data_IF_878217067998
#
_entry.id   IF_878217067998
#
_cell.length_a   1.000
_cell.length_b   1.000
_cell.length_c   1.000
_cell.angle_alpha   90.00
_cell.angle_beta   90.00
_cell.angle_gamma   90.00
#
_symmetry.space_group_name_H-M   'P 1'
#
loop_
_entity.id
_entity.type
_entity.pdbx_description
1 polymer ?
#
# COMPACT_ATOMS: atom_id res chain seq x y z
N UNK A 1 -14.88 21.77 -5.40
CA UNK A 1 -14.63 21.31 -3.75
C UNK A 1 -14.07 19.76 -3.93
N UNK A 2 -12.66 19.66 -3.39
CA UNK A 2 -12.46 18.41 -3.63
C UNK A 2 -13.41 17.50 -2.62
N UNK A 3 -13.78 16.14 -3.51
CA UNK A 3 -14.69 15.37 -3.63
C UNK A 3 -14.43 14.48 -2.10
N UNK A 4 -13.09 13.94 -1.50
CA UNK A 4 -12.37 13.23 -0.71
C UNK A 4 -12.70 13.68 0.86
N UNK A 5 -13.43 15.24 1.14
CA UNK A 5 -13.48 16.10 1.82
C UNK A 5 -15.19 15.19 2.56
N UNK A 6 -16.14 14.81 1.56
CA UNK A 6 -17.21 14.39 2.00
C UNK A 6 -17.05 12.84 1.93
N UNK A 7 -16.09 11.84 1.73
CA UNK A 7 -16.11 10.40 2.11
C UNK A 7 -16.44 9.97 3.51
N UNK A 8 -17.35 9.16 2.89
CA UNK A 8 -17.73 8.31 4.68
C UNK A 8 -16.64 6.91 5.02
N UNK A 9 -15.05 7.31 5.48
CA UNK A 9 -14.92 6.40 6.07
C UNK A 9 -15.24 5.45 7.21
N UNK A 10 -15.40 3.76 5.86
CA UNK A 10 -15.82 3.08 6.93
C UNK A 10 -15.27 2.29 7.78
N UNK A 11 -16.23 2.29 8.84
CA UNK A 11 -15.30 1.86 10.04
C UNK A 11 -15.73 -0.04 10.42
N UNK A 12 -14.09 -0.49 10.13
CA UNK A 12 -13.69 -1.95 10.17
C UNK A 12 -14.22 -2.87 11.58
N UNK A 13 -14.76 -3.06 12.05
CA UNK A 13 -14.80 -3.84 13.26
C UNK A 13 -14.75 -4.93 13.12
N UNK A 14 -13.46 -5.84 13.26
CA UNK A 14 -13.26 -7.23 12.55
C UNK A 14 -12.40 -7.72 13.21
N UNK A 15 -12.25 -9.24 13.90
CA UNK A 15 -11.71 -9.79 14.81
C UNK A 15 -10.23 -10.13 14.05
N UNK A 16 -10.78 -11.07 12.93
CA UNK A 16 -9.93 -11.05 11.88
C UNK A 16 -8.74 -9.88 11.94
N UNK A 17 -8.99 -8.75 11.51
CA UNK A 17 -8.09 -7.63 11.47
C UNK A 17 -7.10 -7.14 12.54
N UNK A 18 -7.68 -7.40 13.60
CA UNK A 18 -7.23 -7.51 14.91
C UNK A 18 -6.29 -7.99 14.26
N UNK A 19 -5.86 -9.65 14.03
CA UNK A 19 -5.54 -10.85 13.75
C UNK A 19 -3.87 -10.37 13.70
N UNK A 20 -4.55 -9.88 11.94
CA UNK A 20 -3.61 -9.50 10.41
C UNK A 20 -2.99 -8.84 11.22
N UNK A 21 -3.05 -7.71 11.70
CA UNK A 21 -2.64 -6.06 11.78
C UNK A 21 -1.54 -6.79 12.85
N UNK A 22 -1.96 -7.30 13.92
CA UNK A 22 -0.73 -7.65 15.15
C UNK A 22 0.37 -8.36 14.54
N UNK A 23 0.08 -9.64 13.31
CA UNK A 23 1.04 -10.43 13.00
C UNK A 23 1.87 -9.30 11.73
N UNK A 24 1.23 -8.10 11.27
CA UNK A 24 2.53 -7.25 10.72
C UNK A 24 3.07 -6.59 11.50
N UNK A 25 2.48 -6.03 12.52
CA UNK A 25 3.13 -5.09 13.96
C UNK A 25 4.21 -5.80 14.76
N UNK A 26 4.25 -7.03 14.65
CA UNK A 26 5.36 -8.26 15.27
C UNK A 26 6.65 -8.26 14.85
N UNK A 27 6.63 -7.98 13.06
CA UNK A 27 7.58 -7.93 12.44
C UNK A 27 8.68 -6.90 12.28
N UNK A 28 9.23 -6.51 11.54
CA UNK A 28 10.01 -5.58 11.35
C UNK A 28 9.37 -5.27 10.15
N UNK A 29 9.12 -4.02 10.14
CA UNK A 29 8.63 -2.62 8.32
C UNK A 29 9.61 -2.87 7.34
N UNK A 30 9.42 -3.48 6.90
CA UNK A 30 10.78 -3.15 5.83
C UNK A 30 10.54 -1.90 4.71
N UNK A 31 11.11 -1.56 3.57
CA UNK A 31 11.76 -0.56 2.84
C UNK A 31 9.63 -0.95 1.92
N UNK A 32 9.26 0.21 1.56
CA UNK A 32 7.97 0.13 1.11
C UNK A 32 8.16 -0.65 -0.56
N UNK A 33 9.56 -0.51 -1.34
CA UNK A 33 9.95 -1.73 -2.11
C UNK A 33 9.48 -2.80 -2.15
N UNK A 34 10.49 -3.48 -0.73
CA UNK A 34 10.49 -4.56 -0.35
C UNK A 34 8.67 -4.86 0.08
N UNK A 35 7.95 -4.14 0.93
CA UNK A 35 6.87 -4.73 1.42
C UNK A 35 5.58 -4.92 0.14
N UNK A 36 6.17 -4.36 -1.00
CA UNK A 36 5.08 -4.19 -2.46
C UNK A 36 5.62 -4.91 -3.35
N UNK A 37 6.70 -5.36 -2.98
CA UNK A 37 7.50 -6.59 -4.48
C UNK A 37 8.63 -5.81 -5.40
N UNK A 38 8.52 -4.28 -5.31
CA UNK A 38 8.98 -4.03 -6.02
C UNK A 38 10.59 -3.91 -5.72
N UNK A 39 11.37 -3.46 -7.22
CA UNK A 39 12.80 -2.90 -7.12
C UNK A 39 12.88 -1.27 -7.88
N UNK A 40 13.20 -1.11 -6.10
CA UNK A 40 13.47 0.36 -6.70
C UNK A 40 14.49 1.17 -8.34
N UNK A 41 15.50 0.36 -8.64
CA UNK A 41 16.39 0.49 -9.20
C UNK A 41 15.51 0.56 -10.68
N UNK A 42 14.48 0.13 -11.05
CA UNK A 42 14.10 -0.22 -12.09
C UNK A 42 12.50 0.88 -12.48
N UNK A 43 12.54 0.85 -12.93
CA UNK A 43 11.04 2.14 -13.39
C UNK A 43 9.97 1.12 -12.46
N UNK A 44 8.95 1.98 -11.89
CA UNK A 44 8.04 1.50 -11.06
C UNK A 44 6.60 0.60 -12.11
N UNK A 45 6.30 1.06 -12.71
CA UNK A 45 5.53 1.06 -13.46
C UNK A 45 5.59 -0.03 -14.79
N UNK A 46 6.26 -0.41 -14.84
CA UNK A 46 7.23 -2.03 -15.50
C UNK A 46 7.10 -3.18 -15.09
N UNK A 47 6.68 -2.98 -13.36
CA UNK A 47 6.71 -3.92 -12.31
C UNK A 47 5.42 -4.30 -12.13
N UNK A 48 5.33 -5.25 -12.01
CA UNK A 48 3.65 -5.96 -11.02
C UNK A 48 3.95 -5.83 -9.69
N UNK A 49 3.00 -5.19 -9.17
CA UNK A 49 2.94 -5.10 -7.61
C UNK A 49 2.95 -6.97 -7.27
N UNK A 50 3.44 -7.01 -5.76
CA UNK A 50 3.71 -8.31 -5.53
C UNK A 50 3.71 -8.39 -3.78
N UNK A 51 2.91 -7.26 -3.05
CA UNK A 51 3.06 -7.33 -1.79
C UNK A 51 3.52 -8.58 -1.38
N UNK A 52 4.24 -8.59 0.35
CA UNK A 52 4.17 -9.62 0.83
C UNK A 52 3.36 -10.39 1.36
N UNK A 53 2.56 -11.53 2.24
CA UNK A 53 1.06 -12.02 2.25
C UNK A 53 0.93 -11.11 3.53
N UNK A 54 1.68 -10.99 4.35
CA UNK A 54 0.94 -10.48 5.46
C UNK A 54 0.19 -8.82 5.09
N UNK A 55 1.40 -8.26 4.45
CA UNK A 55 0.61 -7.01 3.97
C UNK A 55 -0.37 -7.14 3.14
N UNK A 56 -0.34 -8.07 2.17
CA UNK A 56 -1.61 -8.17 1.08
C UNK A 56 -3.16 -8.62 2.06
N UNK A 57 -2.62 -9.94 3.08
CA UNK A 57 -3.68 -9.60 3.77
C UNK A 57 -4.77 -8.62 4.35
N UNK A 58 -3.75 -7.43 4.94
CA UNK A 58 -4.42 -6.48 5.35
C UNK A 58 -4.91 -5.29 4.29
N UNK A 59 -4.24 -5.25 3.43
CA UNK A 59 -4.46 -4.23 2.41
C UNK A 59 -5.83 -4.28 1.39
N UNK A 60 -6.23 -5.76 1.62
CA UNK A 60 -7.82 -6.79 1.34
C UNK A 60 -8.39 -5.87 2.22
N UNK A 61 -8.17 -6.41 2.57
CA UNK A 61 -9.25 -6.09 3.87
C UNK A 61 -9.63 -4.20 4.07
N UNK A 62 -8.61 -3.44 3.89
CA UNK A 62 -8.83 -2.04 3.73
C UNK A 62 -9.43 -1.40 2.60
N UNK A 63 -9.02 -2.47 1.39
CA UNK A 63 -9.37 -2.15 -0.07
C UNK A 63 -10.59 -2.91 0.00
N UNK A 64 -11.24 -3.47 0.41
CA UNK A 64 -12.80 -4.16 0.66
C UNK A 64 -13.68 -3.43 1.57
N UNK A 65 -12.90 -1.99 2.12
CA UNK A 65 -13.51 -1.39 3.26
C UNK A 65 -14.17 -0.45 1.83
N UNK A 66 -13.12 -0.24 1.31
CA UNK A 66 -13.29 0.90 0.17
C UNK A 66 -14.16 0.60 -1.03
N UNK A 67 -13.99 -0.29 -1.54
CA UNK A 67 -14.55 -0.82 -2.47
C UNK A 67 -13.96 -0.78 -3.82
N UNK A 68 -12.53 -1.28 -3.64
CA UNK A 68 -11.74 -0.60 -4.74
C UNK A 68 -11.50 -1.79 -5.78
N UNK A 69 -11.85 -1.86 -6.72
CA UNK A 69 -11.59 -2.88 -7.59
C UNK A 69 -10.01 -2.90 -8.19
N UNK A 70 -9.82 -4.34 -8.57
CA UNK A 70 -8.31 -5.05 -8.77
C UNK A 70 -7.67 -3.87 -9.33
N UNK A 71 -8.09 -3.33 -10.37
CA UNK A 71 -7.24 -1.80 -10.97
C UNK A 71 -6.46 -1.30 -9.99
N UNK A 72 -7.77 -0.53 -9.69
CA UNK A 72 -7.61 0.68 -8.59
C UNK A 72 -6.39 -0.05 -7.13
N UNK A 73 -6.96 -1.39 -6.98
CA UNK A 73 -5.46 -1.95 -6.18
C UNK A 73 -4.38 -1.77 -6.77
N UNK A 74 -3.97 -2.25 -7.56
CA UNK A 74 -2.69 -1.90 -8.43
C UNK A 74 -2.15 -0.61 -8.82
N UNK A 75 -3.19 0.40 -9.08
CA UNK A 75 -2.82 1.87 -9.01
C UNK A 75 -2.18 2.58 -7.80
N UNK A 76 -3.15 2.28 -6.71
CA UNK A 76 -2.90 2.36 -5.35
C UNK A 76 -1.15 2.10 -4.91
N UNK A 77 -0.71 0.74 -5.10
CA UNK A 77 0.42 0.23 -5.01
C UNK A 77 1.77 0.85 -5.96
N UNK A 78 1.40 1.26 -7.16
CA UNK A 78 2.15 1.89 -8.41
C UNK A 78 2.82 3.34 -7.69
N UNK A 79 1.13 4.24 -7.08
CA UNK A 79 1.11 5.48 -6.56
C UNK A 79 2.08 5.56 -6.06
N UNK A 80 2.04 4.61 -4.80
CA UNK A 80 2.59 5.12 -3.39
C UNK A 80 4.21 4.38 -3.38
N UNK A 81 4.46 3.53 -4.23
CA UNK A 81 6.00 3.24 -4.40
C UNK A 81 6.53 4.06 -5.24
N UNK A 82 6.16 4.97 -6.20
CA UNK A 82 6.62 5.72 -7.13
C UNK A 82 6.39 7.58 -6.42
N UNK A 83 5.52 7.96 -5.57
CA UNK A 83 5.99 8.75 -4.84
C UNK A 83 7.08 8.80 -3.77
N UNK A 84 7.42 7.78 -3.27
CA UNK A 84 7.94 7.38 -2.29
C UNK A 84 9.61 7.48 -2.95
N UNK A 85 9.50 6.46 -4.63
CA UNK A 85 11.05 6.70 -5.04
C UNK A 85 11.42 8.03 -5.37
N UNK A 86 10.40 9.08 -5.64
CA UNK A 86 10.46 10.31 -6.77
C UNK A 86 11.14 11.31 -5.11
N UNK A 87 10.28 11.11 -3.93
CA UNK A 87 10.75 11.68 -3.00
C UNK A 87 12.16 11.40 -2.58
N UNK A 88 12.56 9.99 -2.29
CA UNK A 88 13.89 10.21 -2.15
C UNK A 88 15.21 10.01 -2.89
N UNK A 89 14.73 9.94 -4.41
CA UNK A 89 15.84 10.51 -5.50
C UNK A 89 15.96 12.10 -5.28
N UNK A 90 15.04 12.81 -5.09
CA UNK A 90 15.03 14.21 -4.71
C UNK A 90 15.83 14.70 -3.31
N UNK A 91 15.74 14.09 -2.54
CA UNK A 91 16.50 13.89 -1.25
C UNK A 91 17.41 13.40 -1.43
N UNK A 92 18.74 13.13 -2.80
CA UNK A 92 19.99 12.88 -2.94
C UNK A 92 20.76 13.54 -3.56
N UNK A 93 19.64 14.11 -4.12
CA UNK A 93 20.22 15.42 -5.60
C UNK A 93 20.28 16.59 -4.63
N UNK A 94 20.52 17.04 -3.91
CA UNK A 94 20.68 18.45 -2.58
C UNK A 94 22.27 17.75 -2.36
#
# INVERSE_FOLDING_TARGET
MAPFLSMKIPIVSNNKFEYIFLNLARREIKSIFTELGFDRDLPIRSQQPNPLPDRKALDDIVFDALGLTEDERREVYWAVAELVKNRLDKARSV
#
